data_IF_575881830540
#
_entry.id   IF_575881830540
#
_cell.length_a   1.000
_cell.length_b   1.000
_cell.length_c   1.000
_cell.angle_alpha   90.00
_cell.angle_beta   90.00
_cell.angle_gamma   90.00
#
_symmetry.space_group_name_H-M   'P 1'
#
loop_
_entity.id
_entity.type
_entity.pdbx_description
1 polymer ?
#
# COMPACT_ATOMS: atom_id res chain seq x y z
N UNK A 1 -7.15 -12.77 13.79
CA UNK A 1 -6.62 -11.10 13.40
C UNK A 1 -6.32 -10.49 14.61
N UNK A 2 -5.43 -9.88 15.20
CA UNK A 2 -5.00 -9.14 15.70
C UNK A 2 -6.13 -7.91 16.71
N UNK A 3 -6.07 -6.95 17.47
CA UNK A 3 -7.30 -6.33 17.82
C UNK A 3 -7.00 -4.91 16.65
N UNK A 4 -5.20 -4.70 16.39
CA UNK A 4 -4.45 -4.34 15.94
C UNK A 4 -4.94 -3.85 14.03
N UNK A 5 -5.18 -5.07 14.19
CA UNK A 5 -5.18 -5.26 11.99
C UNK A 5 -7.03 -5.24 11.81
N UNK A 6 -7.68 -5.68 13.25
CA UNK A 6 -9.34 -5.39 13.04
C UNK A 6 -9.45 -3.93 12.83
N UNK A 7 -8.86 -2.83 13.78
CA UNK A 7 -8.93 -1.54 14.18
C UNK A 7 -8.60 -1.30 12.39
N UNK A 8 -7.44 -1.36 11.79
CA UNK A 8 -6.57 -1.45 10.83
C UNK A 8 -7.95 -1.07 9.78
N UNK A 9 -8.44 -2.43 9.59
CA UNK A 9 -9.74 -2.20 8.59
C UNK A 9 -11.08 -1.86 8.41
N UNK A 10 -11.09 -1.47 9.93
CA UNK A 10 -12.56 -0.71 10.60
C UNK A 10 -12.55 0.47 9.57
N UNK A 11 -11.14 1.12 10.06
CA UNK A 11 -10.61 2.64 9.63
C UNK A 11 -10.50 2.62 8.23
N UNK A 12 -9.97 1.66 7.63
CA UNK A 12 -9.58 1.99 5.95
C UNK A 12 -11.26 2.10 5.35
N UNK A 13 -11.85 1.05 5.98
CA UNK A 13 -13.50 0.90 5.48
C UNK A 13 -13.80 1.62 5.69
N UNK A 14 -14.21 2.57 6.65
CA UNK A 14 -14.95 3.36 6.96
C UNK A 14 -14.27 5.15 6.59
N UNK A 15 -13.26 5.44 6.81
CA UNK A 15 -12.83 6.76 6.58
C UNK A 15 -12.09 6.39 4.63
N UNK A 16 -11.58 5.48 4.56
CA UNK A 16 -10.21 5.59 3.18
C UNK A 16 -11.02 5.11 1.72
N UNK A 17 -12.19 4.14 2.05
CA UNK A 17 -12.28 3.01 1.25
C UNK A 17 -12.80 4.39 -0.21
N UNK A 18 -13.45 5.08 -0.17
CA UNK A 18 -13.81 6.24 -1.40
C UNK A 18 -12.68 7.12 -1.55
N UNK A 19 -12.03 7.58 -1.01
CA UNK A 19 -10.63 7.86 -1.23
C UNK A 19 -9.60 6.99 -1.91
N UNK A 20 -9.37 6.22 -1.71
CA UNK A 20 -8.40 5.07 -2.59
C UNK A 20 -9.36 4.46 -4.13
N UNK A 21 -10.44 4.21 -3.87
CA UNK A 21 -11.80 3.77 -4.63
C UNK A 21 -12.23 4.95 -5.89
N UNK A 22 -11.74 5.60 -6.73
CA UNK A 22 -12.56 6.12 -7.67
C UNK A 22 -13.44 6.06 -8.45
N UNK A 23 -15.00 6.35 -8.29
CA UNK A 23 -15.31 5.50 -9.18
C UNK A 23 -15.39 3.92 -9.94
N UNK A 24 -15.27 3.38 -8.70
CA UNK A 24 -15.24 2.28 -8.25
C UNK A 24 -13.80 1.39 -9.60
N UNK A 25 -12.99 2.56 -9.68
CA UNK A 25 -11.62 2.02 -10.10
C UNK A 25 -10.37 1.94 -8.83
N UNK A 26 -10.01 1.27 -8.72
CA UNK A 26 -8.93 1.02 -7.73
C UNK A 26 -7.67 1.02 -8.48
N UNK A 27 -6.85 1.97 -7.77
CA UNK A 27 -5.37 1.79 -8.80
C UNK A 27 -5.01 0.29 -8.72
N UNK A 28 -4.13 0.34 -9.70
CA UNK A 28 -3.20 -1.10 -9.99
C UNK A 28 -2.00 -1.47 -8.39
N UNK A 29 -1.81 -0.30 -8.25
CA UNK A 29 -0.42 -0.63 -6.89
C UNK A 29 -1.70 -0.97 -5.93
N UNK A 30 -2.92 -0.88 -5.62
CA UNK A 30 -3.43 -0.36 -4.05
C UNK A 30 -4.21 -2.41 -4.25
N UNK A 31 -3.67 -3.18 -3.40
CA UNK A 31 -3.84 -4.38 -2.70
C UNK A 31 -4.97 -4.24 -1.73
N UNK A 32 -5.85 -3.64 -1.16
CA UNK A 32 -6.22 -3.82 -0.36
C UNK A 32 -5.55 -4.32 1.23
N UNK A 33 -6.25 -5.03 1.92
CA UNK A 33 -6.15 -5.80 3.45
C UNK A 33 -5.40 -7.35 2.91
N UNK A 34 -4.24 -6.96 3.03
CA UNK A 34 -3.27 -8.20 2.24
C UNK A 34 -1.96 -8.05 3.11
N UNK A 35 -1.37 -9.39 3.75
CA UNK A 35 -0.20 -9.05 4.81
C UNK A 35 1.09 -9.28 4.81
N UNK A 36 1.91 -8.63 5.04
CA UNK A 36 2.95 -8.48 4.46
C UNK A 36 3.49 -9.27 3.80
N UNK A 37 3.28 -10.70 4.30
CA UNK A 37 3.98 -11.94 3.36
C UNK A 37 3.75 -12.48 2.36
N UNK A 38 2.31 -11.87 1.74
CA UNK A 38 1.94 -11.71 0.72
C UNK A 38 2.18 -10.71 -0.07
N UNK A 39 2.44 -9.54 0.00
CA UNK A 39 3.17 -8.28 -0.71
C UNK A 39 4.66 -9.25 -0.88
N UNK A 40 5.83 -9.20 0.05
CA UNK A 40 6.72 -10.41 -0.30
C UNK A 40 6.59 -11.17 -0.95
N UNK A 41 5.68 -12.14 -1.28
CA UNK A 41 5.50 -12.87 -2.53
C UNK A 41 5.30 -12.93 -3.77
N UNK A 42 4.66 -11.76 -3.49
CA UNK A 42 4.20 -10.75 -4.88
C UNK A 42 5.06 -10.15 -6.00
N UNK A 43 6.10 -9.92 -4.97
CA UNK A 43 7.14 -8.68 -5.36
C UNK A 43 8.36 -9.70 -5.39
N UNK A 44 8.86 -10.97 -4.33
CA UNK A 44 10.09 -11.62 -4.67
C UNK A 44 10.76 -12.16 -5.89
N UNK A 45 9.65 -12.31 -7.45
CA UNK A 45 10.30 -12.83 -8.57
C UNK A 45 10.30 -11.41 -9.56
N UNK A 46 9.83 -9.84 -8.83
CA UNK A 46 9.88 -8.72 -9.60
C UNK A 46 11.07 -8.41 -9.88
N UNK A 47 11.54 -7.93 -10.63
CA UNK A 47 12.59 -6.77 -11.17
C UNK A 47 11.93 -5.62 -10.09
N UNK A 48 13.90 -5.24 -9.62
CA UNK A 48 13.57 -3.51 -8.26
C UNK A 48 12.99 -2.66 -8.79
N UNK A 49 11.90 -1.92 -8.29
CA UNK A 49 11.76 -1.19 -8.04
C UNK A 49 9.95 -1.21 -8.37
N UNK A 50 9.38 -2.74 -8.49
CA UNK A 50 8.26 -3.01 -8.54
C UNK A 50 7.77 -2.71 -6.89
N UNK A 51 6.54 -2.35 -6.98
CA UNK A 51 5.56 -1.64 -5.75
C UNK A 51 4.11 -2.06 -5.77
N UNK A 52 3.74 -2.12 -4.54
CA UNK A 52 2.02 -1.89 -3.87
C UNK A 52 2.10 -1.33 -2.66
N UNK A 53 0.90 -1.20 -2.21
CA UNK A 53 0.67 -0.25 -1.45
C UNK A 53 -0.70 -1.02 -0.44
N UNK A 54 -0.41 -1.46 0.36
CA UNK A 54 -1.38 -1.98 1.24
C UNK A 54 -2.13 -1.80 2.58
N UNK A 55 -3.03 -2.03 2.96
CA UNK A 55 -3.71 -1.38 4.71
C UNK A 55 -2.68 -2.11 5.43
N UNK A 56 -2.02 -1.35 6.44
CA UNK A 56 -1.08 -2.20 7.57
C UNK A 56 -2.15 -2.79 8.05
N UNK A 57 -1.06 -4.17 8.77
CA UNK A 57 -1.72 -5.33 9.83
C UNK A 57 -1.50 -4.34 11.16
N UNK A 58 -0.13 -3.61 11.19
CA UNK A 58 0.10 -3.18 12.96
C UNK A 58 -0.29 -1.95 13.19
N UNK A 59 -0.92 -1.15 12.79
CA UNK A 59 -1.43 -0.30 13.27
C UNK A 59 -2.41 0.83 11.86
N UNK A 60 -3.12 1.78 12.53
CA UNK A 60 -3.98 2.27 11.34
C UNK A 60 -2.70 2.36 10.49
N UNK A 61 -3.27 3.33 9.29
CA UNK A 61 -2.76 3.29 7.99
C UNK A 61 -2.39 2.58 6.40
N UNK A 62 -1.53 3.17 6.23
CA UNK A 62 -1.08 1.90 5.03
C UNK A 62 0.75 1.46 5.34
N UNK A 63 0.95 0.55 4.70
CA UNK A 63 2.46 -0.06 4.19
C UNK A 63 2.42 0.45 2.59
N UNK A 64 3.65 0.82 1.95
CA UNK A 64 4.06 0.67 1.04
C UNK A 64 5.54 -0.53 1.16
N UNK A 65 5.06 -1.40 -0.10
CA UNK A 65 5.64 -2.67 -0.32
C UNK A 65 6.63 -2.97 -1.21
N UNK A 66 7.58 -2.77 -1.42
CA UNK A 66 8.44 -2.49 -2.79
C UNK A 66 9.77 -3.30 -2.86
N UNK A 67 10.12 -3.82 -3.96
CA UNK A 67 11.19 -4.88 -4.61
C UNK A 67 12.53 -4.03 -4.48
N UNK A 68 12.95 -3.78 -3.74
CA UNK A 68 14.61 -3.72 -3.35
C UNK A 68 15.47 -4.32 -4.25
N UNK A 69 17.10 -3.77 -4.84
CA UNK A 69 17.62 -5.28 -5.40
C UNK A 69 18.14 -6.16 -4.11
N UNK A 70 17.94 -6.09 -2.97
CA UNK A 70 18.63 -7.16 -2.41
C UNK A 70 17.26 -7.81 -1.26
N UNK A 71 16.45 -7.11 -1.22
CA UNK A 71 14.98 -7.62 -0.47
C UNK A 71 13.61 -6.66 -0.85
N UNK A 72 12.83 -7.12 -0.22
CA UNK A 72 11.57 -6.44 -0.08
C UNK A 72 11.94 -5.51 0.89
N UNK A 73 11.73 -4.05 0.73
CA UNK A 73 11.38 -2.93 2.26
C UNK A 73 9.72 -2.57 1.67
N UNK A 74 9.52 -2.35 3.13
CA UNK A 74 8.25 -1.66 3.44
C UNK A 74 8.42 -0.71 4.47
N UNK A 75 7.41 0.59 3.93
CA UNK A 75 7.60 1.80 4.98
C UNK A 75 6.02 1.93 5.31
N UNK A 76 6.07 2.59 5.97
CA UNK A 76 4.54 2.52 6.74
C UNK A 76 4.33 4.14 6.09
N UNK A 77 2.95 4.24 5.70
CA UNK A 77 2.34 5.44 5.47
C UNK A 77 1.21 5.88 6.36
N UNK A 78 1.30 7.07 6.89
CA UNK A 78 0.37 7.60 8.04
C UNK A 78 -0.57 8.10 7.22
N UNK A 79 -2.12 8.23 7.56
CA UNK A 79 -3.23 9.07 6.53
C UNK A 79 -3.29 10.13 8.23
N UNK A 80 -2.91 11.36 8.08
CA UNK A 80 -3.12 12.45 9.04
C UNK A 80 -4.27 13.01 9.04
N UNK A 81 -4.65 13.72 10.23
CA UNK A 81 -5.94 14.12 10.31
C UNK A 81 -6.61 15.31 9.20
N UNK A 82 -5.63 16.10 9.01
CA UNK A 82 -6.22 16.86 7.70
C UNK A 82 -6.30 16.27 6.12
N UNK A 83 -5.87 14.98 6.07
CA UNK A 83 -6.23 14.64 5.06
C UNK A 83 -5.28 14.18 3.94
N UNK A 84 -3.88 14.51 4.90
CA UNK A 84 -2.67 14.56 3.91
C UNK A 84 -2.31 13.24 4.38
N UNK A 85 -1.00 12.73 3.58
CA UNK A 85 -0.24 10.98 4.06
C UNK A 85 1.20 11.80 3.85
N UNK A 86 1.56 11.03 4.80
CA UNK A 86 3.10 11.16 4.98
C UNK A 86 3.85 9.37 5.20
N UNK A 87 5.16 9.51 4.50
CA UNK A 87 5.70 8.07 5.08
C UNK A 87 6.33 8.62 6.00
N UNK A 88 6.32 7.50 7.14
CA UNK A 88 6.96 7.72 8.31
C UNK A 88 8.53 7.76 8.29
N UNK A 89 9.31 8.99 8.33
CA UNK A 89 10.64 9.15 8.63
C UNK A 89 10.97 10.45 7.44
N UNK A 90 9.90 10.58 6.41
CA UNK A 90 10.12 11.93 5.22
C UNK A 90 8.87 13.18 6.06
N UNK A 91 9.60 13.72 5.43
CA UNK A 91 9.17 15.45 5.85
C UNK A 91 7.67 15.54 4.58
N UNK A 92 7.95 14.96 3.48
CA UNK A 92 6.93 15.41 2.52
C UNK A 92 5.54 14.32 2.67
N UNK A 93 4.44 15.84 2.62
CA UNK A 93 3.27 15.59 3.11
C UNK A 93 2.54 15.68 1.20
N UNK A 94 1.51 14.31 1.50
CA UNK A 94 0.75 14.58 0.03
C UNK A 94 -0.89 14.60 0.06
N UNK A 95 -1.31 14.78 -1.29
CA UNK A 95 -2.57 15.15 -0.80
C UNK A 95 -3.37 14.28 -0.78
N UNK A 96 -3.15 12.82 -1.97
CA UNK A 96 -3.33 11.65 -1.70
C UNK A 96 -2.65 10.48 -2.31
N UNK A 97 -2.68 9.30 -2.00
CA UNK A 97 -2.15 8.11 -2.02
C UNK A 97 -1.22 8.36 -3.46
N UNK A 98 -2.51 8.33 -4.71
CA UNK A 98 -1.67 8.84 -5.73
C UNK A 98 -0.69 9.76 -5.94
N UNK A 99 -0.30 10.55 -5.49
CA UNK A 99 0.35 12.05 -5.75
C UNK A 99 2.10 11.70 -4.37
N UNK A 100 1.22 10.64 -3.99
CA UNK A 100 2.65 10.10 -2.98
C UNK A 100 3.52 9.16 -4.08
N UNK A 101 2.44 8.61 -5.02
CA UNK A 101 3.64 7.02 -5.63
C UNK A 101 3.81 7.92 -6.67
N UNK A 102 3.15 9.09 -6.98
CA UNK A 102 4.38 9.88 -8.37
C UNK A 102 5.14 10.72 -8.07
N UNK A 103 5.56 11.06 -7.32
CA UNK A 103 6.75 11.51 -5.98
C UNK A 103 7.71 10.57 -6.43
N UNK A 104 7.48 9.73 -5.77
CA UNK A 104 8.04 8.46 -5.48
C UNK A 104 8.71 7.64 -6.58
N UNK A 105 8.25 7.86 -7.95
CA UNK A 105 8.53 7.79 -9.11
C UNK A 105 9.88 8.62 -9.84
N UNK A 106 9.90 9.60 -9.27
CA UNK A 106 11.24 10.52 -9.88
C UNK A 106 12.19 10.62 -8.13
N UNK A 107 11.52 10.50 -7.01
CA UNK A 107 12.19 11.14 -5.87
C UNK A 107 12.30 9.59 -5.00
N UNK A 108 13.74 9.33 -4.81
CA UNK A 108 14.10 7.84 -3.45
C UNK A 108 13.28 7.91 -1.89
N UNK A 109 12.80 7.22 -1.74
CA UNK A 109 12.16 7.22 -0.24
C UNK A 109 13.94 7.23 0.75
N UNK A 110 14.56 8.28 1.33
CA UNK A 110 15.32 8.12 2.34
C UNK A 110 15.33 6.84 3.35
N UNK A 111 16.86 6.37 3.46
CA UNK A 111 17.90 6.80 3.05
C UNK A 111 18.44 6.20 1.71
N UNK A 112 17.55 5.19 0.88
CA UNK A 112 17.72 4.55 -0.19
C UNK A 112 17.64 5.45 -1.23
N UNK A 113 18.35 4.80 -3.03
CA UNK A 113 18.71 5.69 -3.91
C UNK A 113 17.75 5.00 -5.13
N UNK A 114 16.55 3.99 -4.58
CA UNK A 114 15.89 3.45 -5.70
C UNK A 114 14.30 4.15 -5.93
N UNK A 115 13.85 4.46 -6.91
CA UNK A 115 12.28 5.00 -6.79
C UNK A 115 11.47 3.80 -7.33
N UNK A 116 10.18 4.42 -7.23
CA UNK A 116 9.19 3.17 -7.58
C UNK A 116 9.23 3.53 -9.34
N UNK A 117 8.93 2.14 -9.82
CA UNK A 117 8.66 2.00 -11.34
C UNK A 117 7.29 1.42 -12.06
N UNK A 118 7.53 -0.01 -11.00
CA UNK A 118 6.23 -0.26 -12.33
C UNK A 118 5.16 -0.95 -10.93
N UNK A 119 3.82 -0.56 -10.91
CA UNK A 119 2.96 -1.10 -9.82
C UNK A 119 3.11 -2.84 -9.97
N UNK A 120 3.06 -3.37 -8.99
CA UNK A 120 2.59 -5.08 -9.03
C UNK A 120 1.18 -5.14 -9.16
N UNK A 121 0.05 -4.68 -10.34
CA UNK A 121 -0.70 -5.05 -10.18
C UNK A 121 -1.32 -6.47 -9.42
N UNK A 122 -2.51 -6.17 -9.46
CA UNK A 122 -3.49 -7.19 -8.57
C UNK A 122 -3.87 -8.47 -9.55
N UNK A 123 -3.54 -9.81 -9.58
CA UNK A 123 -3.88 -10.72 -10.34
C UNK A 123 -5.69 -11.00 -10.34
N UNK A 124 -5.71 -10.82 -11.27
CA UNK A 124 -7.28 -10.56 -11.47
C UNK A 124 -8.43 -12.27 -11.30
N UNK A 125 -7.49 -12.94 -10.88
CA UNK A 125 -8.00 -14.11 -9.84
C UNK A 125 -6.83 -14.87 -9.42
N UNK A 126 -6.99 -15.41 -7.97
CA UNK A 126 -6.50 -16.25 -6.95
C UNK A 126 -6.28 -15.89 -5.71
N UNK A 127 -6.56 -14.64 -5.15
CA UNK A 127 -6.00 -14.68 -3.45
C UNK A 127 -7.64 -14.50 -2.63
N UNK A 128 -7.96 -15.94 -3.19
CA UNK A 128 -9.36 -16.56 -1.86
C UNK A 128 -8.60 -16.78 -0.42
N UNK A 129 -8.56 -15.20 -0.18
CA UNK A 129 -7.98 -15.05 1.49
C UNK A 129 -9.48 -15.88 2.45
N UNK A 130 -9.37 -16.48 3.21
CA UNK A 130 -10.49 -17.53 3.77
C UNK A 130 -10.80 -16.58 5.10
N UNK A 131 -11.01 -15.10 4.85
CA UNK A 131 -11.55 -14.14 5.65
C UNK A 131 -11.85 -13.11 5.17
N UNK A 132 -13.41 -13.07 4.89
CA UNK A 132 -13.91 -11.78 4.86
C UNK A 132 -13.70 -10.35 5.20
N UNK A 133 -14.36 -9.60 3.95
CA UNK A 133 -13.69 -8.51 4.03
C UNK A 133 -12.59 -7.86 2.92
N UNK A 134 -12.73 -8.34 2.02
CA UNK A 134 -12.74 -7.18 1.15
C UNK A 134 -12.50 -8.44 -0.60
N UNK A 135 -13.53 -8.88 -0.57
CA UNK A 135 -13.82 -9.29 -2.17
C UNK A 135 -13.42 -7.72 -3.02
N UNK A 136 -12.98 -7.90 -3.71
CA UNK A 136 -12.87 -6.70 -4.47
C UNK A 136 -13.11 -7.41 -6.08
N UNK A 137 -14.82 -7.53 -5.97
CA UNK A 137 -15.60 -7.62 -6.91
C UNK A 137 -16.70 -6.65 -6.88
N UNK A 138 -16.56 -5.87 -8.10
CA UNK A 138 -17.85 -4.95 -8.86
C UNK A 138 -18.85 -6.08 -9.80
#
# INVERSE_FOLDING_TARGET
>A
MSCLEHDAVTWFTESQLQLVIRNGNIPKWFHGIISRKVAEELLVYRPPGYFLIRVSESRIGYSLSYRADDRCRHFMIDALEDGHYVIVGENRRHRCLQDMVDFHKHTPIQPFSQVLTVPCGQVRNEYRCHTSLVCVCV
#
